data_IF_562113465535
#
_entry.id   IF_562113465535
#
_cell.length_a   1.000
_cell.length_b   1.000
_cell.length_c   1.000
_cell.angle_alpha   90.00
_cell.angle_beta   90.00
_cell.angle_gamma   90.00
#
_symmetry.space_group_name_H-M   'P 1'
#
loop_
_entity.id
_entity.type
_entity.pdbx_description
1 polymer ?
#
# COMPACT_ATOMS: atom_id res chain seq x y z
N UNK A 1 11.40 -17.42 5.50
CA UNK A 1 11.25 -16.69 4.91
C UNK A 1 9.90 -16.15 4.25
N UNK A 2 9.15 -17.29 3.52
CA UNK A 2 7.49 -17.26 3.51
C UNK A 2 6.17 -16.77 4.45
N UNK A 3 6.90 -17.20 5.75
CA UNK A 3 5.61 -16.32 6.72
C UNK A 3 5.93 -15.19 7.18
N UNK A 4 6.71 -14.64 6.64
CA UNK A 4 7.03 -13.01 6.99
C UNK A 4 6.21 -12.22 6.05
N UNK A 5 5.50 -12.95 4.60
CA UNK A 5 5.14 -12.06 4.03
C UNK A 5 3.17 -12.51 4.29
N UNK A 6 3.33 -13.46 5.42
CA UNK A 6 1.80 -13.49 5.22
C UNK A 6 1.36 -12.24 6.91
N UNK A 7 2.78 -11.48 7.21
CA UNK A 7 2.47 -10.53 7.84
C UNK A 7 2.36 -9.06 7.08
N UNK A 8 3.90 -8.43 6.19
CA UNK A 8 3.89 -7.83 5.90
C UNK A 8 2.88 -7.39 4.72
N UNK A 9 2.44 -8.57 4.18
CA UNK A 9 1.50 -8.06 3.23
C UNK A 9 0.00 -7.55 3.73
N UNK A 10 -0.40 -8.14 4.48
CA UNK A 10 -1.50 -7.66 5.31
C UNK A 10 -1.66 -6.00 6.07
N UNK A 11 -0.36 -5.52 6.53
CA UNK A 11 0.30 -4.48 7.00
C UNK A 11 -0.02 -3.41 6.14
N UNK A 12 1.17 -3.38 4.67
CA UNK A 12 0.58 -2.91 3.62
C UNK A 12 -0.66 -2.82 3.04
N UNK A 13 -1.36 -3.56 2.89
CA UNK A 13 -2.65 -3.29 2.41
C UNK A 13 -3.71 -2.70 3.86
N UNK A 14 -3.38 -2.58 4.81
CA UNK A 14 -4.25 -1.76 5.87
C UNK A 14 -3.54 -0.38 5.49
N UNK A 15 -2.48 -0.30 6.02
CA UNK A 15 -1.81 1.43 5.25
C UNK A 15 -2.28 1.76 4.16
N UNK A 16 -2.73 1.07 2.97
CA UNK A 16 -2.99 1.42 1.73
C UNK A 16 -4.50 1.64 1.55
N UNK A 17 -5.24 0.71 2.45
CA UNK A 17 -6.66 1.66 2.51
C UNK A 17 -6.57 2.63 3.30
N UNK A 18 -6.04 3.17 4.64
CA UNK A 18 -5.90 4.34 4.83
C UNK A 18 -5.49 5.35 4.28
N UNK A 19 -4.62 4.78 3.62
CA UNK A 19 -4.27 6.30 2.62
C UNK A 19 -5.51 6.61 1.28
N UNK A 20 -6.34 5.40 1.03
CA UNK A 20 -7.57 5.69 0.22
C UNK A 20 -8.39 6.31 0.67
N UNK A 21 -8.32 5.74 2.44
CA UNK A 21 -9.91 6.36 2.89
C UNK A 21 -9.59 7.87 3.01
N UNK A 22 -7.90 8.62 3.49
CA UNK A 22 -7.51 10.12 3.64
C UNK A 22 -7.54 10.64 2.83
N UNK A 23 -7.35 9.92 1.16
CA UNK A 23 -7.48 10.68 0.09
C UNK A 23 -8.80 10.96 -0.45
N UNK A 24 -9.78 9.79 0.24
CA UNK A 24 -11.39 10.13 -0.21
C UNK A 24 -11.78 11.27 0.58
N UNK A 25 -11.42 11.45 2.05
CA UNK A 25 -11.71 12.66 2.59
C UNK A 25 -11.32 14.11 2.47
N UNK A 26 -10.16 14.03 2.22
CA UNK A 26 -9.41 15.12 1.79
C UNK A 26 -10.19 15.81 0.75
N UNK A 27 -10.19 14.65 -0.89
CA UNK A 27 -10.92 15.04 -2.02
C UNK A 27 -12.51 15.44 -1.63
N UNK A 28 -12.95 14.46 -1.25
CA UNK A 28 -14.56 15.64 -0.82
C UNK A 28 -14.44 16.96 -0.03
N UNK A 29 -13.33 16.97 0.64
CA UNK A 29 -13.53 18.36 1.65
C UNK A 29 -12.82 19.87 0.66
N UNK A 30 -12.08 18.87 -0.91
CA UNK A 30 -11.09 20.24 -1.95
C UNK A 30 -10.17 20.24 -0.95
N UNK A 31 -9.56 19.34 0.21
CA UNK A 31 -8.21 19.60 0.39
C UNK A 31 -7.01 19.22 -0.34
N UNK A 32 -6.00 19.35 -0.67
CA UNK A 32 -4.80 18.84 -1.22
C UNK A 32 -4.78 17.29 -1.18
N UNK A 33 -4.69 16.64 -1.72
CA UNK A 33 -4.54 15.31 -2.07
C UNK A 33 -2.95 14.65 -2.59
N UNK A 34 -1.97 15.96 -2.75
CA UNK A 34 -0.46 15.61 -3.23
C UNK A 34 -0.03 14.30 -2.56
N UNK A 35 -0.04 14.74 -1.05
CA UNK A 35 0.97 13.62 0.11
C UNK A 35 0.46 12.13 0.24
N UNK A 36 -0.87 11.97 -0.43
CA UNK A 36 -2.00 10.59 -0.10
C UNK A 36 -1.43 10.14 -1.79
N UNK A 37 -1.76 10.69 -2.59
CA UNK A 37 -0.84 10.48 -4.25
C UNK A 37 0.33 9.89 -4.04
N UNK A 38 1.08 10.80 -3.75
CA UNK A 38 2.29 10.56 -3.22
C UNK A 38 2.44 9.20 -2.71
N UNK A 39 1.92 9.08 -1.25
CA UNK A 39 2.04 8.02 -0.61
C UNK A 39 1.63 6.92 -0.82
N UNK A 40 0.42 7.10 -1.88
CA UNK A 40 -0.17 5.63 -2.24
C UNK A 40 0.62 4.70 -3.39
N UNK A 41 1.21 5.79 -4.11
CA UNK A 41 2.13 5.36 -5.47
C UNK A 41 3.25 4.60 -4.44
N UNK A 42 3.84 4.95 -3.62
CA UNK A 42 5.02 4.50 -2.55
C UNK A 42 4.38 2.97 -2.04
N UNK A 43 3.29 3.09 -1.76
CA UNK A 43 2.83 1.91 -1.36
C UNK A 43 2.42 0.58 -2.04
N UNK A 44 1.66 1.23 -3.27
CA UNK A 44 1.55 0.39 -4.33
C UNK A 44 2.89 -0.37 -5.13
N UNK A 45 3.90 0.47 -5.58
CA UNK A 45 5.05 0.15 -5.58
C UNK A 45 5.73 -1.08 -4.19
N UNK A 46 5.55 -1.11 -3.37
CA UNK A 46 5.72 -1.81 -2.25
C UNK A 46 5.18 -3.39 -2.82
N UNK A 47 4.00 -2.73 -1.75
CA UNK A 47 2.61 -4.14 -2.45
C UNK A 47 2.87 -5.06 -3.78
N UNK A 48 3.25 -4.22 -4.69
CA UNK A 48 3.62 -5.25 -6.41
C UNK A 48 5.29 -5.75 -5.86
N UNK A 49 6.06 -4.98 -5.66
CA UNK A 49 7.62 -5.27 -5.29
C UNK A 49 7.30 -6.77 -4.52
N UNK A 50 7.29 -6.89 -3.28
CA UNK A 50 7.02 -7.60 -2.40
C UNK A 50 6.13 -8.64 -2.44
N UNK A 51 4.77 -8.92 -3.60
CA UNK A 51 4.31 -9.83 -4.25
C UNK A 51 4.91 -10.79 -5.24
N UNK A 52 5.92 -10.11 -5.77
CA UNK A 52 6.92 -10.40 -6.87
C UNK A 52 7.48 -10.86 -6.57
N UNK A 53 8.70 -10.56 -5.23
CA UNK A 53 9.74 -11.37 -4.66
C UNK A 53 8.95 -12.27 -3.86
N UNK A 54 7.59 -11.96 -3.00
CA UNK A 54 7.26 -13.72 -2.15
C UNK A 54 6.43 -14.63 -3.48
N UNK A 55 6.54 -14.72 -4.42
CA UNK A 55 5.66 -15.40 -5.69
C UNK A 55 7.37 -15.86 -5.86
N UNK A 56 8.09 -15.33 -6.85
CA UNK A 56 9.36 -16.24 -6.82
C UNK A 56 10.29 -17.05 -5.74
N UNK A 57 10.37 -16.25 -4.55
CA UNK A 57 10.94 -17.27 -3.09
C UNK A 57 9.93 -18.98 -3.14
N UNK A 58 8.80 -18.68 -3.34
CA UNK A 58 7.87 -19.68 -3.28
C UNK A 58 7.49 -20.45 -4.74
N UNK A 59 8.55 -20.62 -5.52
CA UNK A 59 8.94 -21.21 -6.72
C UNK A 59 10.13 -21.62 -6.55
#
# INVERSE_FOLDING_TARGET
MEYIYLLILPIIGVLWFLNLASFLKNLHRNESTHNQTMIGALLTFLFVFLYMYGFLGAH
#
